data_IF_607378756391
#
_entry.id   IF_607378756391
#
_cell.length_a   1.000
_cell.length_b   1.000
_cell.length_c   1.000
_cell.angle_alpha   90.00
_cell.angle_beta   90.00
_cell.angle_gamma   90.00
#
_symmetry.space_group_name_H-M   'P 1'
#
loop_
_entity.id
_entity.type
_entity.pdbx_description
1 polymer ?
#
# COMPACT_ATOMS: atom_id res chain seq x y z
N UNK A 1 33.94 -21.92 -32.60
CA UNK A 1 32.05 -22.24 -33.33
C UNK A 1 31.64 -20.14 -32.85
N UNK A 2 31.25 -19.60 -33.32
CA UNK A 2 30.79 -18.28 -32.90
C UNK A 2 29.46 -18.78 -31.83
N UNK A 3 29.49 -17.89 -30.53
CA UNK A 3 28.40 -18.57 -29.81
C UNK A 3 27.84 -17.26 -28.78
N UNK A 4 28.74 -16.38 -29.16
CA UNK A 4 27.99 -15.30 -27.91
C UNK A 4 27.05 -14.34 -28.85
N UNK A 5 26.17 -13.98 -27.89
CA UNK A 5 24.94 -12.76 -28.31
C UNK A 5 25.62 -11.48 -27.66
N UNK A 6 25.73 -10.45 -28.51
CA UNK A 6 26.14 -9.48 -27.96
C UNK A 6 24.98 -8.52 -28.18
N UNK A 7 25.05 -7.84 -27.18
CA UNK A 7 23.87 -6.52 -26.91
C UNK A 7 24.73 -5.30 -27.09
N UNK A 8 24.56 -4.17 -27.91
CA UNK A 8 24.55 -2.96 -28.46
C UNK A 8 24.05 -2.16 -27.91
N UNK A 9 23.87 -1.04 -26.76
CA UNK A 9 22.60 -0.31 -26.12
C UNK A 9 23.52 1.04 -26.07
N UNK A 10 22.69 2.15 -26.19
CA UNK A 10 23.45 3.30 -25.36
C UNK A 10 23.61 3.09 -23.71
N UNK A 11 24.72 3.81 -23.40
CA UNK A 11 25.49 3.65 -22.53
C UNK A 11 25.00 5.51 -21.90
N UNK A 12 24.50 5.53 -20.97
CA UNK A 12 24.15 4.91 -19.66
C UNK A 12 22.91 4.87 -19.40
N UNK A 13 21.93 5.53 -20.58
CA UNK A 13 20.63 5.82 -20.96
C UNK A 13 19.94 4.11 -20.88
N UNK A 14 20.53 3.24 -21.63
CA UNK A 14 19.45 2.18 -21.95
C UNK A 14 20.21 1.16 -21.30
N UNK A 15 21.09 1.02 -19.88
CA UNK A 15 21.92 0.11 -19.40
C UNK A 15 20.76 -1.22 -18.43
N UNK A 16 19.61 -0.42 -18.07
CA UNK A 16 18.66 -0.88 -17.10
C UNK A 16 18.13 -2.33 -17.93
N UNK A 17 17.54 -1.77 -19.48
CA UNK A 17 17.29 -2.72 -20.25
C UNK A 17 17.97 -3.71 -20.91
N UNK A 18 19.12 -3.49 -20.57
CA UNK A 18 20.71 -3.87 -21.80
C UNK A 18 20.89 -5.28 -20.67
N UNK A 19 21.10 -4.91 -19.23
CA UNK A 19 21.41 -5.57 -18.09
C UNK A 19 20.12 -6.19 -18.26
N UNK A 20 19.11 -6.15 -17.75
CA UNK A 20 17.38 -6.69 -17.62
C UNK A 20 17.81 -7.82 -19.17
N UNK A 21 17.59 -7.49 -20.22
CA UNK A 21 18.41 -8.48 -21.14
C UNK A 21 18.51 -9.42 -21.26
N UNK A 22 20.01 -9.21 -20.80
CA UNK A 22 21.24 -10.16 -20.64
C UNK A 22 20.78 -10.94 -19.82
N UNK A 23 20.54 -10.33 -18.20
CA UNK A 23 20.15 -11.56 -17.20
C UNK A 23 19.01 -12.82 -17.84
N UNK A 24 17.82 -11.84 -18.64
CA UNK A 24 17.26 -13.01 -19.05
C UNK A 24 17.52 -14.47 -20.29
N UNK A 25 18.27 -13.66 -21.21
CA UNK A 25 19.31 -14.59 -22.08
C UNK A 25 19.95 -15.52 -21.61
N UNK A 26 20.55 -15.13 -20.61
CA UNK A 26 21.75 -16.11 -20.02
C UNK A 26 21.22 -16.97 -19.24
N UNK A 27 19.93 -16.64 -18.34
CA UNK A 27 19.00 -17.80 -17.39
C UNK A 27 18.38 -18.69 -18.51
N UNK A 28 18.46 -18.17 -19.74
CA UNK A 28 17.81 -19.29 -21.20
C UNK A 28 19.24 -20.06 -21.23
N UNK A 29 20.23 -19.76 -20.65
CA UNK A 29 21.62 -20.69 -21.33
C UNK A 29 22.30 -19.99 -22.66
N UNK A 30 21.87 -19.00 -22.70
CA UNK A 30 22.86 -18.43 -23.64
C UNK A 30 23.79 -17.67 -23.33
N UNK A 31 25.11 -17.34 -23.89
CA UNK A 31 26.31 -16.93 -23.34
C UNK A 31 26.04 -15.59 -24.11
N UNK A 32 26.23 -14.53 -23.14
CA UNK A 32 25.69 -12.62 -23.46
C UNK A 32 27.07 -12.04 -23.49
N UNK A 33 27.58 -11.05 -23.80
CA UNK A 33 28.16 -9.71 -23.78
C UNK A 33 27.35 -9.14 -23.98
N UNK A 34 27.84 -7.88 -22.39
CA UNK A 34 26.87 -6.41 -22.51
C UNK A 34 27.77 -5.80 -22.09
N UNK A 35 28.60 -4.32 -22.44
CA UNK A 35 28.96 -3.22 -22.19
C UNK A 35 28.20 -2.88 -20.81
N UNK A 36 28.58 -3.51 -19.52
CA UNK A 36 27.49 -2.34 -18.69
C UNK A 36 28.83 -1.80 -17.03
N UNK A 37 29.95 -1.02 -17.40
CA UNK A 37 31.15 -1.15 -17.16
C UNK A 37 31.37 -1.63 -16.06
N UNK A 38 32.75 -2.51 -16.27
CA UNK A 38 33.88 -3.15 -15.19
C UNK A 38 34.82 -3.46 -15.62
N UNK A 39 35.95 -2.79 -16.23
CA UNK A 39 36.84 -3.29 -16.79
C UNK A 39 37.98 -2.46 -15.91
N UNK A 40 39.58 -2.75 -15.58
CA UNK A 40 40.56 -2.26 -15.03
C UNK A 40 41.49 -1.03 -15.61
N UNK A 41 41.77 0.13 -15.30
CA UNK A 41 42.63 0.97 -16.17
C UNK A 41 43.53 0.38 -16.89
N UNK A 42 44.18 0.70 -18.02
CA UNK A 42 45.34 0.11 -19.26
C UNK A 42 44.91 -0.72 -20.03
N UNK A 43 43.07 -1.42 -20.65
CA UNK A 43 42.96 -1.95 -21.83
C UNK A 43 42.55 -1.12 -22.77
N UNK A 44 42.66 -1.36 -23.69
CA UNK A 44 42.14 -0.91 -25.42
C UNK A 44 40.83 -1.34 -25.18
N UNK A 45 39.79 -0.30 -24.77
CA UNK A 45 38.82 -0.67 -24.80
C UNK A 45 37.88 -0.76 -25.79
N UNK A 46 38.00 -0.32 -27.21
CA UNK A 46 37.34 -0.88 -28.69
C UNK A 46 38.24 -2.15 -29.28
N UNK A 47 39.44 -2.67 -28.68
CA UNK A 47 39.64 -3.53 -29.81
C UNK A 47 38.85 -4.64 -28.78
N UNK A 48 38.31 -4.81 -27.92
CA UNK A 48 37.83 -5.55 -27.52
C UNK A 48 36.53 -5.98 -27.63
N UNK A 49 35.78 -4.84 -27.89
CA UNK A 49 34.63 -4.70 -28.70
C UNK A 49 34.39 -4.90 -30.12
N UNK A 50 35.44 -4.51 -31.21
CA UNK A 50 35.52 -5.16 -32.49
C UNK A 50 35.77 -6.46 -32.02
N UNK A 51 36.91 -7.28 -31.46
CA UNK A 51 37.17 -8.59 -31.43
C UNK A 51 36.08 -9.73 -31.25
N UNK A 52 35.28 -8.94 -30.37
CA UNK A 52 33.96 -9.73 -29.55
C UNK A 52 33.03 -9.91 -30.98
N UNK A 53 32.55 -8.48 -31.54
CA UNK A 53 31.84 -8.37 -32.60
C UNK A 53 32.20 -9.58 -33.72
N UNK A 54 33.16 -9.34 -34.19
CA UNK A 54 33.95 -10.12 -35.71
C UNK A 54 33.99 -11.24 -35.32
N UNK A 55 34.54 -12.21 -34.17
CA UNK A 55 35.19 -13.49 -33.86
C UNK A 55 34.30 -14.11 -32.95
N UNK A 56 33.75 -13.65 -32.02
CA UNK A 56 33.26 -14.77 -30.66
C UNK A 56 31.28 -14.30 -31.05
N UNK A 57 30.97 -13.32 -31.42
CA UNK A 57 29.48 -12.74 -31.74
C UNK A 57 28.81 -13.72 -32.95
N UNK A 58 27.66 -14.57 -32.18
CA UNK A 58 26.50 -15.37 -33.34
C UNK A 58 25.45 -14.35 -33.77
N UNK A 59 25.09 -13.71 -32.73
CA UNK A 59 24.02 -12.72 -32.94
C UNK A 59 24.43 -11.25 -32.62
N UNK A 60 24.28 -9.90 -33.17
CA UNK A 60 24.07 -8.68 -32.58
C UNK A 60 22.83 -8.26 -32.24
N UNK A 61 22.64 -7.77 -31.33
CA UNK A 61 21.05 -7.37 -31.08
C UNK A 61 21.22 -5.98 -30.53
N UNK A 62 20.68 -5.01 -31.50
CA UNK A 62 20.94 -4.05 -31.24
C UNK A 62 19.46 -3.24 -30.51
N UNK A 63 20.08 -2.45 -29.51
CA UNK A 63 18.92 -1.81 -28.69
C UNK A 63 18.68 -0.70 -29.03
N UNK A 64 16.99 -0.41 -30.00
CA UNK A 64 16.85 1.19 -30.45
C UNK A 64 15.63 1.76 -29.66
N UNK A 65 16.67 2.49 -29.23
CA UNK A 65 16.13 3.79 -28.60
C UNK A 65 16.56 5.23 -29.04
N UNK A 66 15.62 5.97 -28.40
CA UNK A 66 15.92 7.57 -29.50
C UNK A 66 17.46 7.80 -28.92
N UNK A 67 18.37 7.10 -27.99
CA UNK A 67 19.71 7.61 -27.58
C UNK A 67 20.93 6.89 -28.49
N UNK A 68 20.04 5.52 -28.74
CA UNK A 68 21.42 4.54 -29.72
C UNK A 68 21.17 4.88 -30.86
N UNK A 69 20.29 5.76 -31.26
CA UNK A 69 19.88 5.91 -33.06
C UNK A 69 20.71 7.46 -33.25
N UNK A 70 20.92 8.43 -31.77
CA UNK A 70 21.34 9.69 -32.21
C UNK A 70 23.06 9.32 -32.97
N UNK A 71 23.19 10.04 -33.77
CA UNK A 71 24.41 10.13 -34.67
C UNK A 71 25.00 10.47 -33.76
N UNK A 72 25.42 11.43 -32.33
CA UNK A 72 26.52 11.97 -31.81
C UNK A 72 27.00 11.36 -30.89
N UNK A 73 26.35 9.40 -31.06
CA UNK A 73 26.67 8.17 -30.14
C UNK A 73 27.55 7.73 -30.88
N UNK A 74 28.72 8.14 -30.72
CA UNK A 74 30.20 7.31 -31.35
C UNK A 74 30.72 6.09 -31.53
N UNK A 75 30.19 5.91 -30.10
CA UNK A 75 30.67 4.44 -29.62
C UNK A 75 29.72 3.18 -30.25
N UNK A 76 28.44 3.73 -29.87
CA UNK A 76 27.24 3.05 -30.60
C UNK A 76 27.27 3.03 -31.88
N UNK A 77 27.22 4.16 -32.85
CA UNK A 77 27.96 4.17 -33.95
C UNK A 77 28.51 2.79 -34.92
N UNK A 78 29.83 3.31 -34.14
CA UNK A 78 31.41 2.20 -34.59
C UNK A 78 30.71 0.90 -33.95
N UNK A 79 30.07 0.00 -33.52
CA UNK A 79 29.41 -0.93 -32.85
C UNK A 79 28.74 -1.29 -33.95
N UNK A 80 27.47 -0.40 -34.32
CA UNK A 80 26.59 -1.17 -35.77
C UNK A 80 27.68 -1.37 -36.92
N UNK A 81 28.26 -0.07 -37.44
CA UNK A 81 29.01 -0.27 -38.62
C UNK A 81 30.39 -0.98 -38.62
N UNK A 82 30.83 -1.90 -37.34
CA UNK A 82 31.11 -3.14 -37.28
C UNK A 82 30.21 -4.53 -37.73
N UNK A 83 29.21 -4.28 -37.26
CA UNK A 83 28.35 -5.44 -37.18
C UNK A 83 27.69 -5.43 -39.14
N UNK A 84 27.70 -4.58 -39.75
CA UNK A 84 26.97 -4.56 -40.99
C UNK A 84 28.11 -4.63 -41.74
N UNK A 85 29.22 -4.67 -41.48
CA UNK A 85 30.56 -5.40 -42.18
C UNK A 85 30.36 -7.09 -42.23
N UNK A 86 30.11 -7.48 -41.13
CA UNK A 86 29.40 -8.66 -41.02
C UNK A 86 28.27 -9.04 -41.47
N UNK A 87 27.74 -8.28 -41.15
CA UNK A 87 25.84 -8.80 -42.02
C UNK A 87 26.06 -9.17 -43.07
N UNK A 88 27.04 -8.30 -44.07
CA UNK A 88 27.37 -8.41 -45.62
C UNK A 88 27.67 -9.90 -45.81
N UNK A 89 27.97 -10.84 -44.88
CA UNK A 89 28.48 -12.10 -44.99
C UNK A 89 27.21 -12.84 -44.24
N UNK A 90 26.65 -12.28 -43.23
CA UNK A 90 26.06 -13.10 -42.80
C UNK A 90 24.48 -12.40 -42.26
N UNK A 91 23.60 -12.50 -43.31
CA UNK A 91 22.41 -11.24 -43.20
C UNK A 91 21.95 -11.08 -42.23
N UNK A 92 21.46 -12.58 -41.75
CA UNK A 92 20.54 -12.46 -39.99
C UNK A 92 21.74 -12.37 -38.90
N UNK A 93 22.86 -11.16 -38.70
CA UNK A 93 23.72 -11.14 -38.18
C UNK A 93 23.00 -10.15 -37.11
N UNK A 94 22.36 -8.83 -37.14
CA UNK A 94 21.68 -7.90 -36.88
C UNK A 94 20.49 -7.84 -36.67
N UNK A 95 19.78 -8.11 -35.20
CA UNK A 95 18.59 -7.92 -34.79
C UNK A 95 18.59 -6.91 -33.56
N UNK A 96 17.16 -5.81 -34.62
CA UNK A 96 17.02 -5.15 -34.06
C UNK A 96 15.86 -5.20 -32.90
N UNK A 97 16.09 -4.41 -31.81
CA UNK A 97 15.39 -4.48 -30.42
C UNK A 97 14.66 -3.05 -30.21
N UNK A 98 13.37 -2.67 -30.60
CA UNK A 98 12.53 -1.52 -30.49
C UNK A 98 12.04 -1.78 -28.26
N UNK A 99 12.71 -0.33 -27.79
CA UNK A 99 12.22 -0.04 -26.41
C UNK A 99 11.53 1.51 -26.72
N UNK A 100 12.00 2.27 -27.61
CA UNK A 100 11.53 3.52 -27.42
C UNK A 100 10.37 3.83 -28.53
N UNK A 101 9.40 5.06 -28.65
CA UNK A 101 8.86 5.47 -29.84
C UNK A 101 9.67 5.69 -30.52
N UNK A 102 10.63 5.03 -31.08
CA UNK A 102 11.50 5.40 -32.05
C UNK A 102 10.81 5.94 -33.90
N UNK A 103 11.15 6.92 -34.45
CA UNK A 103 10.17 7.17 -35.64
C UNK A 103 11.48 6.10 -36.68
N UNK A 104 10.62 6.08 -37.58
CA UNK A 104 11.74 5.11 -38.39
C UNK A 104 12.53 6.11 -40.04
N UNK A 105 12.17 7.46 -39.56
CA UNK A 105 12.94 8.54 -40.42
C UNK A 105 14.27 8.37 -39.92
N UNK A 106 14.51 8.39 -38.52
CA UNK A 106 15.58 8.87 -37.72
C UNK A 106 16.93 7.62 -37.58
N UNK A 107 16.37 6.51 -38.03
CA UNK A 107 17.38 5.11 -38.33
C UNK A 107 18.23 5.55 -38.94
N UNK A 108 19.16 4.77 -38.37
CA UNK A 108 20.57 4.33 -38.95
C UNK A 108 20.44 3.63 -40.12
N UNK A 109 21.18 3.83 -41.46
CA UNK A 109 20.67 3.33 -42.37
C UNK A 109 21.24 1.70 -42.51
N UNK A 110 22.02 1.11 -42.01
CA UNK A 110 22.20 -0.09 -41.36
C UNK A 110 21.39 -1.06 -41.00
N UNK A 111 20.32 -0.69 -40.37
CA UNK A 111 18.99 -1.04 -39.84
C UNK A 111 17.57 -0.66 -40.12
N UNK A 112 17.28 0.50 -41.20
CA UNK A 112 16.51 1.18 -41.50
C UNK A 112 15.48 -0.13 -42.38
N UNK A 113 16.20 -0.92 -43.58
CA UNK A 113 15.59 -2.42 -43.71
C UNK A 113 15.00 -3.09 -42.65
N UNK A 114 15.84 -3.75 -41.80
CA UNK A 114 15.45 -4.69 -41.12
C UNK A 114 13.76 -4.70 -39.62
N UNK A 115 13.44 -5.74 -40.00
CA UNK A 115 11.94 -5.77 -38.95
C UNK A 115 12.57 -6.20 -37.64
N UNK A 116 12.22 -4.96 -36.73
CA UNK A 116 12.69 -4.95 -35.04
C UNK A 116 11.64 -5.62 -34.19
N UNK A 117 12.12 -6.24 -33.42
CA UNK A 117 10.81 -6.93 -32.20
C UNK A 117 10.85 -5.94 -31.29
N UNK A 118 9.56 -5.50 -31.30
CA UNK A 118 9.28 -4.73 -30.24
C UNK A 118 9.02 -4.91 -28.61
N UNK A 119 9.56 -4.13 -27.96
CA UNK A 119 9.61 -4.31 -26.33
C UNK A 119 9.44 -2.90 -25.85
N UNK A 120 8.68 -1.99 -26.61
CA UNK A 120 8.48 -0.51 -26.37
C UNK A 120 7.02 -0.83 -24.88
N UNK A 121 6.15 -1.70 -25.52
CA UNK A 121 4.88 -1.40 -24.86
C UNK A 121 4.93 -2.58 -23.71
N UNK A 122 5.43 -4.07 -24.40
CA UNK A 122 5.54 -5.19 -22.77
C UNK A 122 6.69 -5.77 -23.61
N UNK A 123 7.91 -5.47 -22.13
CA UNK A 123 9.24 -6.30 -22.17
C UNK A 123 8.86 -7.99 -22.16
N UNK A 124 8.13 -8.36 -21.82
CA UNK A 124 7.75 -10.15 -22.05
C UNK A 124 7.63 -10.61 -23.04
N UNK A 125 6.56 -9.62 -23.81
CA UNK A 125 5.72 -10.10 -25.26
C UNK A 125 7.19 -10.18 -26.06
N UNK A 126 7.97 -8.91 -26.18
CA UNK A 126 9.19 -8.70 -26.80
C UNK A 126 10.03 -10.23 -26.65
N UNK A 127 10.81 -10.48 -25.17
CA UNK A 127 11.50 -11.52 -24.99
C UNK A 127 10.83 -12.53 -25.19
N UNK A 128 10.05 -13.19 -24.98
CA UNK A 128 9.38 -14.15 -25.76
C UNK A 128 9.24 -14.53 -27.35
N UNK A 129 9.32 -13.36 -28.10
CA UNK A 129 8.88 -12.98 -29.69
C UNK A 129 11.04 -13.23 -29.45
N UNK A 130 11.88 -12.77 -29.22
CA UNK A 130 13.37 -12.57 -28.99
C UNK A 130 13.74 -14.29 -29.16
N UNK A 131 13.22 -14.94 -28.32
CA UNK A 131 13.37 -16.33 -27.33
C UNK A 131 13.14 -17.32 -28.34
N UNK A 132 11.64 -17.27 -29.25
CA UNK A 132 11.31 -17.82 -30.56
C UNK A 132 12.09 -17.28 -31.51
N UNK A 133 12.62 -16.88 -32.10
CA UNK A 133 13.78 -16.57 -32.65
C UNK A 133 15.02 -17.02 -32.48
N UNK A 134 15.54 -17.25 -31.53
CA UNK A 134 17.15 -17.45 -31.42
C UNK A 134 17.15 -19.16 -30.91
N UNK A 135 15.67 -19.52 -30.90
CA UNK A 135 15.56 -21.24 -30.78
C UNK A 135 15.29 -21.20 -32.12
N UNK A 136 14.81 -20.87 -33.02
CA UNK A 136 14.65 -20.90 -34.48
C UNK A 136 15.62 -21.01 -35.40
N UNK A 137 16.66 -20.34 -35.43
CA UNK A 137 17.66 -20.03 -35.76
C UNK A 137 18.91 -21.23 -35.16
N UNK A 138 18.33 -22.09 -34.32
CA UNK A 138 19.70 -23.23 -33.49
C UNK A 138 20.76 -22.82 -32.51
N UNK A 139 20.49 -21.30 -32.16
CA UNK A 139 21.75 -20.49 -31.25
C UNK A 139 21.95 -21.70 -29.85
N UNK A 140 23.31 -21.68 -29.95
CA UNK A 140 23.60 -22.89 -29.09
C UNK A 140 23.68 -22.55 -27.96
N UNK A 141 22.95 -23.03 -26.67
CA UNK A 141 22.86 -22.67 -25.50
C UNK A 141 24.58 -23.38 -24.59
N UNK A 142 24.68 -22.70 -24.01
CA UNK A 142 26.20 -23.15 -22.69
C UNK A 142 25.45 -23.71 -22.02
N UNK A 143 25.44 -24.53 -21.67
CA UNK A 143 25.12 -25.46 -19.87
C UNK A 143 26.48 -24.63 -19.08
N UNK A 144 25.81 -23.69 -18.63
CA UNK A 144 27.25 -22.74 -17.43
C UNK A 144 26.86 -23.51 -16.60
N UNK A 145 27.74 -24.55 -15.76
CA UNK A 145 27.70 -24.42 -13.74
C UNK A 145 27.83 -23.28 -12.72
N UNK A 146 27.63 -22.22 -13.41
CA UNK A 146 27.99 -21.26 -13.16
C UNK A 146 26.45 -20.76 -12.12
N UNK A 147 26.81 -20.73 -10.91
CA UNK A 147 25.94 -20.21 -9.96
C UNK A 147 25.34 -19.25 -10.40
N UNK A 148 24.09 -19.47 -10.37
CA UNK A 148 22.59 -18.59 -10.56
C UNK A 148 22.78 -17.50 -9.89
N UNK A 149 23.61 -16.77 -8.60
CA UNK A 149 23.40 -16.06 -7.86
C UNK A 149 23.98 -15.00 -8.58
N UNK A 150 25.18 -15.49 -9.40
CA UNK A 150 25.85 -14.45 -10.22
C UNK A 150 25.08 -13.72 -11.11
N UNK A 151 24.14 -14.52 -11.72
CA UNK A 151 23.04 -13.51 -12.42
C UNK A 151 21.93 -12.89 -12.20
N UNK A 152 21.79 -13.72 -10.58
CA UNK A 152 20.62 -12.63 -10.07
C UNK A 152 21.29 -11.34 -9.43
N UNK A 153 22.60 -11.35 -9.07
CA UNK A 153 23.34 -10.28 -8.27
C UNK A 153 23.26 -9.27 -9.14
N UNK A 154 23.97 -9.61 -10.59
CA UNK A 154 23.92 -8.35 -11.34
C UNK A 154 22.87 -7.88 -11.99
N UNK A 155 21.95 -8.12 -12.01
CA UNK A 155 20.04 -8.21 -11.76
C UNK A 155 19.60 -7.59 -11.07
N UNK A 156 20.24 -7.58 -9.59
CA UNK A 156 19.20 -6.86 -8.83
C UNK A 156 20.02 -5.58 -8.33
N UNK A 157 21.72 -5.64 -8.33
CA UNK A 157 22.44 -4.25 -8.30
C UNK A 157 21.89 -3.68 -9.52
N UNK A 158 21.76 -3.90 -10.67
CA UNK A 158 21.40 -2.73 -11.92
C UNK A 158 20.04 -2.27 -11.45
N UNK A 159 18.83 -3.16 -10.63
CA UNK A 159 17.78 -2.52 -10.33
C UNK A 159 18.16 -1.51 -8.65
N UNK A 160 19.23 -1.90 -8.06
CA UNK A 160 19.40 -0.99 -6.53
C UNK A 160 19.65 0.19 -7.01
N UNK A 161 19.99 1.00 -8.74
CA UNK A 161 19.96 2.47 -8.47
C UNK A 161 18.65 3.13 -8.54
N UNK A 162 17.55 2.30 -9.00
CA UNK A 162 16.48 3.19 -9.06
C UNK A 162 14.95 2.77 -7.79
N UNK A 163 16.00 1.87 -7.05
CA UNK A 163 15.06 1.56 -5.72
C UNK A 163 15.49 1.93 -4.87
N UNK A 164 14.83 1.92 -3.67
CA UNK A 164 14.99 2.37 -2.13
C UNK A 164 16.05 1.33 -1.66
N UNK A 165 17.57 1.95 -1.13
CA UNK A 165 18.42 1.32 -0.67
C UNK A 165 17.86 1.07 1.10
N UNK A 166 18.18 -0.20 1.41
CA UNK A 166 17.81 -0.87 2.75
C UNK A 166 19.58 -0.11 3.22
N UNK A 167 18.87 0.36 4.45
CA UNK A 167 20.19 0.56 5.50
C UNK A 167 19.72 0.05 6.94
N UNK A 168 20.41 0.11 7.43
CA UNK A 168 21.10 -0.47 8.76
C UNK A 168 20.89 0.53 10.16
N UNK A 169 19.84 1.39 9.84
CA UNK A 169 18.89 2.73 10.55
C UNK A 169 17.82 2.27 11.41
N UNK A 170 17.39 2.32 12.55
CA UNK A 170 16.31 2.02 13.20
C UNK A 170 15.16 3.03 12.23
N UNK A 171 14.10 2.87 11.92
CA UNK A 171 12.88 3.88 11.47
C UNK A 171 12.13 3.28 12.00
N UNK A 172 10.89 4.59 12.50
CA UNK A 172 9.69 4.64 13.84
C UNK A 172 8.48 5.21 12.67
N UNK A 173 7.73 3.53 12.51
CA UNK A 173 6.28 3.86 11.77
C UNK A 173 5.60 3.65 12.52
N UNK A 174 4.32 4.84 12.45
CA UNK A 174 3.29 4.96 13.20
C UNK A 174 1.95 4.12 12.29
N UNK A 175 1.16 3.45 13.31
CA UNK A 175 0.23 2.57 12.85
C UNK A 175 -1.12 3.40 13.09
N UNK A 176 -2.25 2.85 12.61
CA UNK A 176 -3.28 3.48 12.85
C UNK A 176 -4.14 2.16 13.84
N UNK A 177 -3.54 1.83 15.00
CA UNK A 177 -3.85 1.47 16.32
C UNK A 177 -4.17 2.10 17.31
N UNK A 178 -5.17 2.00 18.38
CA UNK A 178 -5.12 2.96 19.10
C UNK A 178 -5.12 2.08 20.65
N UNK A 179 -4.35 1.88 21.37
CA UNK A 179 -4.24 1.19 22.67
C UNK A 179 -5.72 1.66 23.18
N UNK A 180 -6.66 0.75 23.80
CA UNK A 180 -7.49 0.41 24.34
C UNK A 180 -7.81 -0.10 25.89
N UNK A 181 -7.70 0.75 26.87
CA UNK A 181 -8.32 0.26 28.11
C UNK A 181 -9.79 -0.01 28.35
N UNK A 182 -10.45 -1.56 28.00
CA UNK A 182 -11.33 -1.96 28.11
C UNK A 182 -12.05 -1.73 29.52
N UNK A 183 -13.44 -1.12 29.47
CA UNK A 183 -14.33 -1.42 30.75
C UNK A 183 -13.89 -2.77 31.71
N UNK A 184 -13.58 -2.82 32.68
CA UNK A 184 -13.58 -3.76 34.09
C UNK A 184 -13.99 -4.94 33.72
N UNK A 185 -15.33 -4.16 33.91
CA UNK A 185 -16.32 -5.46 33.60
C UNK A 185 -17.41 -5.59 32.95
N UNK A 186 -17.79 -6.78 32.48
CA UNK A 186 -19.08 -7.17 31.79
C UNK A 186 -20.18 -7.36 32.42
N UNK A 187 -21.54 -7.74 32.45
CA UNK A 187 -22.18 -7.11 33.25
C UNK A 187 -23.47 -8.68 32.50
N UNK A 188 -24.46 -9.46 32.94
CA UNK A 188 -24.92 -10.04 32.09
C UNK A 188 -26.25 -10.12 33.19
N UNK A 189 -27.57 -9.70 32.74
CA UNK A 189 -28.87 -9.95 33.30
C UNK A 189 -29.68 -10.40 32.64
N UNK A 190 -30.49 -11.17 33.10
CA UNK A 190 -32.05 -11.85 32.37
C UNK A 190 -32.67 -10.44 31.77
N UNK A 191 -33.13 -10.81 30.68
CA UNK A 191 -33.81 -9.76 29.47
C UNK A 191 -34.72 -8.75 29.86
N UNK A 192 -35.41 -9.95 30.70
CA UNK A 192 -37.12 -9.32 31.16
C UNK A 192 -36.89 -8.28 31.79
N UNK A 193 -35.48 -7.96 32.80
CA UNK A 193 -35.10 -7.68 33.32
C UNK A 193 -34.90 -6.12 33.35
N UNK A 194 -34.45 -5.61 32.17
CA UNK A 194 -33.67 -4.85 32.05
C UNK A 194 -33.71 -4.37 30.33
N UNK A 195 -34.28 -4.89 29.24
CA UNK A 195 -34.18 -4.64 27.78
C UNK A 195 -34.89 -3.28 27.69
N UNK A 196 -35.71 -2.96 28.27
CA UNK A 196 -36.68 -1.72 28.42
C UNK A 196 -35.87 -0.14 28.33
N UNK A 197 -35.06 -0.41 29.81
CA UNK A 197 -34.68 0.43 30.23
C UNK A 197 -33.44 0.86 29.48
N UNK A 198 -32.52 -0.01 29.12
CA UNK A 198 -31.35 -0.30 28.44
C UNK A 198 -31.76 0.16 27.03
N UNK A 199 -32.78 -0.36 26.56
CA UNK A 199 -33.12 0.27 24.68
C UNK A 199 -33.32 1.99 24.69
N UNK A 200 -34.12 2.09 25.96
CA UNK A 200 -34.55 3.96 25.89
C UNK A 200 -33.52 4.75 26.39
N UNK A 201 -32.63 4.01 27.07
CA UNK A 201 -31.50 5.06 27.03
C UNK A 201 -30.00 4.45 26.23
N UNK A 202 -30.44 4.42 25.06
CA UNK A 202 -29.27 3.74 24.14
C UNK A 202 -28.29 2.88 24.59
N UNK A 203 -28.34 2.18 25.62
CA UNK A 203 -26.85 1.96 26.18
C UNK A 203 -26.68 0.13 25.51
N UNK A 204 -25.38 0.26 24.93
CA UNK A 204 -25.03 -0.37 24.18
C UNK A 204 -24.70 -2.13 24.75
N UNK A 205 -25.72 -3.23 24.30
CA UNK A 205 -25.74 -4.21 24.57
C UNK A 205 -25.57 -5.61 23.55
N UNK A 206 -26.03 -6.79 24.14
CA UNK A 206 -25.96 -7.76 23.40
C UNK A 206 -27.12 -8.98 23.86
N UNK A 207 -28.46 -9.22 22.88
CA UNK A 207 -29.36 -9.77 23.34
C UNK A 207 -28.57 -11.45 23.12
N UNK A 208 -29.27 -12.31 23.60
CA UNK A 208 -28.69 -13.96 23.57
C UNK A 208 -30.06 -15.04 24.53
N UNK A 209 -30.95 -15.10 23.75
CA UNK A 209 -31.98 -15.56 24.12
C UNK A 209 -33.08 -14.85 25.61
N UNK A 210 -32.84 -15.11 26.63
CA UNK A 210 -33.42 -14.85 27.96
C UNK A 210 -32.80 -14.25 28.44
N UNK A 211 -31.29 -13.58 28.15
CA UNK A 211 -29.96 -12.50 28.52
C UNK A 211 -29.64 -11.76 27.64
N UNK A 212 -29.34 -11.02 28.74
CA UNK A 212 -28.82 -9.54 28.19
C UNK A 212 -27.11 -9.12 28.72
N UNK A 213 -25.98 -9.01 27.64
CA UNK A 213 -24.78 -8.66 27.98
C UNK A 213 -24.38 -7.46 27.90
N UNK A 214 -23.87 -6.69 28.56
CA UNK A 214 -23.74 -4.97 28.95
C UNK A 214 -22.69 -4.92 29.50
N UNK A 215 -21.86 -3.69 29.24
CA UNK A 215 -21.40 -3.21 30.34
C UNK A 215 -21.68 -1.79 31.03
N UNK A 216 -23.06 -1.83 31.27
CA UNK A 216 -23.72 -1.03 32.43
C UNK A 216 -23.68 -1.64 33.63
N UNK A 217 -23.28 -1.18 34.39
CA UNK A 217 -22.99 -1.64 36.39
C UNK A 217 -24.53 -1.67 36.40
N UNK A 218 -24.08 -2.77 38.04
CA UNK A 218 -25.71 -3.13 38.01
C UNK A 218 -25.97 -2.05 39.53
N UNK A 219 -24.93 -0.65 39.97
CA UNK A 219 -25.70 0.03 40.92
C UNK A 219 -26.55 0.98 39.84
N UNK A 220 -26.31 1.69 38.17
CA UNK A 220 -26.93 2.51 37.53
C UNK A 220 -28.09 1.70 36.77
N UNK A 221 -28.06 0.35 36.45
CA UNK A 221 -29.67 -0.71 36.32
C UNK A 221 -30.23 -0.20 37.69
N UNK A 222 -29.91 -0.60 38.73
CA UNK A 222 -30.67 -0.68 39.58
C UNK A 222 -31.66 0.82 40.33
N UNK A 223 -30.69 1.54 39.78
CA UNK A 223 -31.39 2.77 39.95
C UNK A 223 -32.35 3.22 39.29
N UNK A 224 -32.07 2.81 37.57
CA UNK A 224 -32.65 3.48 36.50
C UNK A 224 -33.98 2.15 36.65
N UNK A 225 -34.31 1.03 37.13
CA UNK A 225 -34.95 0.36 37.20
C UNK A 225 -36.03 0.55 38.59
N UNK A 226 -35.57 1.51 39.46
CA UNK A 226 -35.88 1.51 40.87
C UNK A 226 -36.21 0.40 41.44
N UNK A 227 -35.26 -0.82 41.52
CA UNK A 227 -35.47 -2.02 42.18
C UNK A 227 -34.19 -2.60 42.18
N UNK A 228 -33.54 -3.83 43.25
CA UNK A 228 -32.96 -4.82 42.63
C UNK A 228 -33.28 -5.71 41.57
N UNK A 229 -31.90 -5.46 40.77
CA UNK A 229 -31.85 -7.13 39.50
C UNK A 229 -30.81 -7.84 39.61
N UNK A 230 -31.13 -9.08 39.48
CA UNK A 230 -29.82 -10.13 38.90
C UNK A 230 -29.17 -9.90 38.33
N UNK A 231 -27.48 -10.20 38.56
CA UNK A 231 -27.29 -10.10 37.53
C UNK A 231 -25.51 -10.88 37.98
N UNK A 232 -25.09 -11.36 36.98
CA UNK A 232 -23.62 -11.82 37.00
C UNK A 232 -22.52 -10.92 36.56
N UNK A 233 -21.51 -10.54 37.42
CA UNK A 233 -20.58 -10.22 36.66
C UNK A 233 -19.17 -10.69 36.44
N UNK A 234 -18.41 -10.31 35.19
CA UNK A 234 -17.37 -10.74 35.14
C UNK A 234 -16.13 -9.94 34.92
N UNK A 235 -14.92 -10.62 34.96
CA UNK A 235 -13.68 -9.88 34.49
C UNK A 235 -13.98 -9.40 32.78
N UNK A 236 -13.66 -8.53 31.59
CA UNK A 236 -13.40 -8.62 31.04
C UNK A 236 -12.37 -9.10 29.99
N UNK A 237 -11.51 -8.94 30.75
CA UNK A 237 -10.04 -9.48 29.99
C UNK A 237 -10.20 -11.29 29.64
N UNK A 238 -10.82 -11.82 30.96
CA UNK A 238 -11.00 -12.75 31.40
C UNK A 238 -12.25 -13.64 30.45
N UNK A 239 -13.13 -13.25 30.49
CA UNK A 239 -14.34 -13.11 29.53
C UNK A 239 -14.41 -12.95 28.12
N UNK A 240 -12.97 -12.52 27.64
CA UNK A 240 -12.66 -12.24 26.10
C UNK A 240 -11.55 -13.83 26.02
N UNK A 241 -10.59 -13.97 27.14
CA UNK A 241 -9.80 -14.69 26.79
C UNK A 241 -10.18 -16.29 26.99
N UNK A 242 -11.24 -16.70 27.32
CA UNK A 242 -11.89 -17.58 28.10
C UNK A 242 -12.28 -18.57 26.82
N UNK A 243 -11.74 -19.81 26.37
CA UNK A 243 -11.98 -20.36 24.98
C UNK A 243 -13.10 -21.73 25.00
N UNK A 244 -13.23 -21.90 26.40
CA UNK A 244 -14.14 -23.00 26.69
C UNK A 244 -15.47 -22.54 26.95
N UNK A 245 -15.93 -23.03 25.66
CA UNK A 245 -16.96 -22.89 25.19
C UNK A 245 -18.20 -23.72 24.63
N UNK A 246 -19.34 -23.95 24.79
CA UNK A 246 -20.17 -22.84 25.56
C UNK A 246 -20.25 -22.92 27.25
N UNK A 247 -20.54 -21.93 27.72
CA UNK A 247 -20.83 -21.28 28.67
C UNK A 247 -22.21 -20.53 29.85
N UNK A 248 -22.72 -21.59 30.45
CA UNK A 248 -24.01 -21.28 31.12
C UNK A 248 -24.06 -20.06 32.15
N UNK A 249 -24.94 -19.01 31.70
CA UNK A 249 -25.29 -17.80 32.89
C UNK A 249 -26.83 -17.39 32.69
N UNK A 250 -27.21 -17.50 33.92
CA UNK A 250 -28.49 -17.34 34.39
C UNK A 250 -29.77 -18.34 34.22
N UNK A 251 -29.21 -19.88 33.40
CA UNK A 251 -29.57 -20.77 32.97
C UNK A 251 -29.75 -20.72 30.79
N UNK A 252 -29.08 -20.03 30.96
CA UNK A 252 -28.72 -19.67 29.54
C UNK A 252 -27.68 -19.69 28.95
N UNK A 253 -27.57 -21.19 27.99
CA UNK A 253 -25.99 -21.01 26.72
C UNK A 253 -25.84 -20.18 26.01
N UNK A 254 -24.39 -19.51 26.39
CA UNK A 254 -24.18 -18.70 25.07
C UNK A 254 -22.78 -19.09 24.69
N UNK A 255 -23.18 -19.11 23.42
CA UNK A 255 -22.16 -19.99 22.34
C UNK A 255 -21.17 -19.34 21.69
N UNK A 256 -20.54 -17.99 22.31
CA UNK A 256 -19.55 -17.08 21.98
C UNK A 256 -19.88 -15.67 22.44
N UNK A 257 -19.04 -15.73 24.09
CA UNK A 257 -19.10 -14.59 24.70
C UNK A 257 -18.26 -13.31 24.38
N UNK A 258 -16.88 -13.99 24.09
CA UNK A 258 -16.29 -13.22 23.63
C UNK A 258 -16.72 -12.22 22.23
N UNK A 259 -17.37 -12.52 21.26
CA UNK A 259 -17.68 -12.36 20.40
C UNK A 259 -19.15 -11.14 20.03
N UNK A 260 -20.01 -11.60 21.30
CA UNK A 260 -20.64 -10.23 22.12
C UNK A 260 -20.36 -9.38 22.76
N UNK A 261 -19.12 -9.62 23.54
CA UNK A 261 -18.52 -8.48 23.93
C UNK A 261 -17.68 -7.61 22.91
N UNK A 262 -17.32 -8.00 21.97
CA UNK A 262 -16.31 -7.58 21.12
C UNK A 262 -17.26 -6.39 19.62
N UNK A 263 -18.85 -7.19 19.90
CA UNK A 263 -19.95 -6.34 19.34
C UNK A 263 -20.34 -5.29 20.10
N UNK A 264 -20.19 -4.92 21.70
CA UNK A 264 -20.91 -4.23 22.31
C UNK A 264 -19.40 -3.28 21.93
N UNK A 265 -18.15 -3.36 22.25
CA UNK A 265 -17.23 -2.07 22.44
C UNK A 265 -17.07 -1.89 20.95
N UNK A 266 -17.60 -2.07 20.10
CA UNK A 266 -17.83 -1.76 18.57
C UNK A 266 -19.11 -1.04 18.35
N UNK A 267 -19.73 -1.15 18.99
CA UNK A 267 -21.45 -0.18 18.97
C UNK A 267 -21.08 0.68 20.10
N UNK A 268 -20.24 0.79 21.15
CA UNK A 268 -19.70 2.13 22.16
C UNK A 268 -18.80 2.73 21.09
N UNK A 269 -18.12 2.63 20.58
CA UNK A 269 -17.00 3.36 19.62
C UNK A 269 -17.85 4.10 18.53
N UNK A 270 -19.25 3.06 18.09
CA UNK A 270 -20.26 4.13 17.19
C UNK A 270 -20.76 5.35 18.09
N UNK A 271 -21.31 4.95 19.23
CA UNK A 271 -21.86 6.42 20.58
C UNK A 271 -20.98 6.91 20.59
N UNK A 272 -19.66 6.51 20.80
CA UNK A 272 -18.60 7.89 21.13
C UNK A 272 -18.55 8.62 19.91
N UNK A 273 -18.43 8.28 18.72
CA UNK A 273 -18.28 8.88 17.88
C UNK A 273 -19.85 10.32 17.78
N UNK A 274 -21.03 9.70 17.98
CA UNK A 274 -22.06 10.55 17.88
C UNK A 274 -21.99 11.20 19.14
N UNK A 275 -21.57 10.92 20.36
CA UNK A 275 -21.02 12.15 21.45
C UNK A 275 -20.45 13.20 21.11
N UNK A 276 -19.47 13.21 20.39
CA UNK A 276 -18.43 14.30 19.42
C UNK A 276 -18.64 14.44 18.41
N UNK A 277 -20.58 14.44 17.83
CA UNK A 277 -21.20 15.03 16.92
C UNK A 277 -20.44 14.58 15.49
N UNK A 278 -19.73 13.63 15.51
CA UNK A 278 -20.12 12.84 14.47
C UNK A 278 -21.04 12.47 13.35
N UNK A 279 -21.21 12.37 12.34
CA UNK A 279 -22.53 11.23 11.70
C UNK A 279 -22.41 10.24 11.16
N UNK A 280 -23.14 9.25 11.26
CA UNK A 280 -22.91 8.15 10.56
C UNK A 280 -23.51 8.01 8.87
N UNK A 281 -22.71 7.77 8.10
CA UNK A 281 -22.91 7.06 6.71
C UNK A 281 -23.57 6.07 6.61
N UNK A 282 -24.74 6.43 5.70
CA UNK A 282 -25.26 5.25 5.45
C UNK A 282 -25.15 4.89 3.81
N UNK A 283 -24.36 3.83 3.59
CA UNK A 283 -24.44 3.94 1.66
C UNK A 283 -25.83 3.03 1.29
N UNK A 284 -26.21 3.36 0.11
CA UNK A 284 -27.75 2.84 -0.55
C UNK A 284 -27.25 1.15 -0.78
N UNK A 285 -26.75 0.94 -0.75
CA UNK A 285 -25.92 -0.48 -0.96
C UNK A 285 -25.91 -1.29 -0.53
N UNK A 286 -25.79 -1.23 1.11
CA UNK A 286 -26.42 -2.41 2.04
C UNK A 286 -24.94 -3.08 2.49
N UNK A 287 -23.95 -2.74 2.11
CA UNK A 287 -22.70 -4.10 1.71
C UNK A 287 -21.94 -3.44 2.28
N UNK A 288 -21.29 -2.41 2.51
CA UNK A 288 -19.72 -2.28 2.84
C UNK A 288 -19.72 -0.77 3.56
N UNK A 289 -20.55 0.15 4.25
CA UNK A 289 -20.39 0.88 5.33
C UNK A 289 -20.59 1.19 6.88
N UNK A 290 -20.77 -0.38 6.90
CA UNK A 290 -22.10 -0.31 8.21
C UNK A 290 -21.91 0.49 9.68
N UNK A 291 -20.32 1.00 9.73
CA UNK A 291 -20.24 1.81 10.86
C UNK A 291 -19.12 3.12 10.20
N UNK A 292 -19.27 3.83 9.31
CA UNK A 292 -18.50 5.16 9.07
C UNK A 292 -18.90 6.42 9.58
N UNK A 293 -18.35 6.69 10.30
CA UNK A 293 -18.63 8.33 10.69
C UNK A 293 -17.83 9.07 10.24
N UNK A 294 -18.63 10.65 10.39
CA UNK A 294 -17.58 11.79 9.43
C UNK A 294 -18.31 13.36 10.07
N UNK A 295 -16.69 13.72 10.23
CA UNK A 295 -17.04 14.98 11.09
C UNK A 295 -17.83 16.01 10.12
N UNK A 296 -18.80 17.23 11.15
CA UNK A 296 -19.51 18.02 10.75
C UNK A 296 -19.30 19.09 10.05
N UNK A 297 -19.61 19.85 8.83
CA UNK A 297 -19.11 20.97 8.15
C UNK A 297 -18.65 22.07 9.06
N UNK A 298 -17.36 22.65 8.47
CA UNK A 298 -16.67 23.22 9.92
C UNK A 298 -15.47 22.86 10.61
N UNK A 299 -15.68 21.32 10.70
CA UNK A 299 -14.78 20.92 12.06
C UNK A 299 -13.22 20.85 11.82
N UNK A 300 -12.36 21.08 12.41
CA UNK A 300 -11.20 21.31 12.77
C UNK A 300 -10.37 20.89 13.72
N UNK A 301 -9.27 20.78 13.21
CA UNK A 301 -8.69 20.01 14.62
C UNK A 301 -7.26 20.65 14.95
N UNK A 302 -6.39 19.78 15.85
CA UNK A 302 -4.84 20.20 15.55
C UNK A 302 -4.00 18.11 15.38
N UNK A 303 -3.43 18.02 15.01
CA UNK A 303 -2.18 17.29 15.21
C UNK A 303 -2.13 16.71 16.62
N UNK A 304 -1.68 18.20 18.08
CA UNK A 304 -0.89 17.75 19.25
C UNK A 304 -0.99 19.26 19.33
N UNK A 305 -1.13 19.47 20.59
CA UNK A 305 -1.48 20.93 21.33
C UNK A 305 -0.65 22.48 20.29
N UNK A 306 0.45 21.90 20.01
CA UNK A 306 1.16 23.19 19.47
C UNK A 306 1.33 23.11 17.99
N UNK A 307 0.85 22.06 17.10
CA UNK A 307 0.78 22.18 15.57
C UNK A 307 -0.74 23.59 15.60
N UNK A 308 -0.26 23.57 14.05
CA UNK A 308 -1.16 24.39 13.26
C UNK A 308 -2.52 23.72 13.14
N UNK A 309 -3.96 24.03 12.81
CA UNK A 309 -4.82 23.59 12.77
C UNK A 309 -5.21 23.08 11.32
N UNK A 310 -5.72 22.21 10.99
CA UNK A 310 -6.22 20.94 9.85
C UNK A 310 -7.12 21.06 10.05
N UNK A 311 -8.27 21.64 8.72
CA UNK A 311 -9.53 20.87 8.37
C UNK A 311 -10.18 19.46 8.24
N UNK A 312 -10.82 19.09 8.96
CA UNK A 312 -11.61 17.64 9.05
C UNK A 312 -12.73 17.96 7.75
N UNK A 313 -12.85 19.03 7.54
CA UNK A 313 -14.07 18.90 6.50
C UNK A 313 -13.66 20.41 5.46
N UNK A 314 -14.65 20.28 4.34
CA UNK A 314 -14.82 21.86 3.46
C UNK A 314 -15.04 21.93 2.95
N UNK A 315 -15.11 22.75 2.01
CA UNK A 315 -15.59 23.26 0.03
C UNK A 315 -15.31 21.98 -0.68
N UNK A 316 -15.97 21.71 -1.43
CA UNK A 316 -15.03 20.99 -3.03
C UNK A 316 -15.97 21.67 -4.12
N UNK A 317 -15.42 22.02 -5.45
CA UNK A 317 -16.15 22.62 -6.31
C UNK A 317 -17.16 23.24 -5.77
N UNK A 318 -17.05 24.41 -5.53
CA UNK A 318 -18.55 25.33 -4.72
C UNK A 318 -19.94 25.14 -4.39
N UNK A 319 -20.00 23.73 -4.46
CA UNK A 319 -21.59 22.79 -4.27
C UNK A 319 -21.14 21.69 -3.25
N UNK A 320 -20.37 21.16 -3.62
CA UNK A 320 -19.91 19.67 -2.62
C UNK A 320 -18.59 19.87 -1.09
N UNK A 321 -19.10 19.39 0.06
CA UNK A 321 -18.96 19.59 1.07
C UNK A 321 -17.98 18.38 1.12
N UNK A 322 -16.82 18.46 1.65
CA UNK A 322 -15.62 16.91 2.03
C UNK A 322 -16.00 16.52 3.01
N UNK A 323 -15.60 15.76 3.88
CA UNK A 323 -15.95 15.09 5.45
C UNK A 323 -14.78 13.89 5.55
N UNK A 324 -13.77 14.40 6.13
CA UNK A 324 -13.48 13.55 6.65
C UNK A 324 -13.67 12.12 7.88
N UNK A 325 -13.70 11.06 7.53
CA UNK A 325 -14.24 10.11 8.30
C UNK A 325 -13.45 8.83 8.60
N UNK A 326 -14.06 8.51 9.69
CA UNK A 326 -13.54 7.18 10.50
C UNK A 326 -14.45 5.81 10.59
N UNK A 327 -13.58 5.01 10.36
CA UNK A 327 -14.46 3.49 11.10
C UNK A 327 -13.58 2.85 12.24
N UNK A 328 -13.82 2.52 13.33
CA UNK A 328 -13.05 1.91 14.33
C UNK A 328 -13.51 0.61 14.89
N UNK A 329 -12.30 -0.37 14.53
CA UNK A 329 -12.89 -1.53 14.76
C UNK A 329 -12.06 -2.66 16.08
N UNK A 330 -12.35 -2.85 17.00
CA UNK A 330 -11.93 -3.73 18.04
C UNK A 330 -10.85 -4.56 17.61
N UNK A 331 -9.59 -4.48 18.05
CA UNK A 331 -8.85 -5.79 17.85
C UNK A 331 -7.80 -6.22 19.27
N UNK A 332 -7.84 -7.45 19.76
CA UNK A 332 -7.10 -8.29 20.60
C UNK A 332 -5.79 -8.57 20.55
N UNK A 333 -5.08 -8.32 18.71
CA UNK A 333 -4.04 -8.33 18.22
C UNK A 333 -3.46 -7.59 17.50
N UNK A 334 -2.30 -7.24 17.44
CA UNK A 334 -1.41 -7.47 18.28
C UNK A 334 -1.37 -7.40 19.85
N UNK A 335 -2.18 -6.10 20.54
CA UNK A 335 -2.90 -5.76 21.46
C UNK A 335 -3.85 -5.25 22.03
N UNK A 336 -4.20 -5.02 22.83
CA UNK A 336 -5.91 -4.42 22.58
C UNK A 336 -6.43 -3.06 22.23
N UNK A 337 -6.84 -3.01 21.65
CA UNK A 337 -6.80 -1.10 20.65
C UNK A 337 -7.96 -1.62 19.69
N UNK A 338 -7.80 -0.53 18.73
CA UNK A 338 -9.06 0.04 18.14
C UNK A 338 -8.08 0.55 16.75
N UNK A 339 -8.03 -0.52 15.30
CA UNK A 339 -8.18 0.04 14.37
C UNK A 339 -9.05 0.96 13.90
N UNK A 340 -8.37 2.08 13.35
CA UNK A 340 -9.48 2.95 12.82
C UNK A 340 -9.23 3.47 11.08
N UNK A 341 -9.84 3.28 10.38
CA UNK A 341 -9.84 3.47 8.81
C UNK A 341 -10.63 4.49 8.65
N UNK A 342 -9.41 5.58 7.69
CA UNK A 342 -10.34 6.69 7.56
C UNK A 342 -11.06 6.41 6.23
N UNK A 343 -11.54 7.28 6.00
CA UNK A 343 -12.80 7.39 4.66
C UNK A 343 -12.67 8.79 3.93
N UNK A 344 -13.43 9.39 3.21
CA UNK A 344 -13.70 10.55 3.01
C UNK A 344 -15.10 10.35 2.25
N UNK A 345 -15.98 11.40 3.06
CA UNK A 345 -17.65 11.25 3.08
C UNK A 345 -18.15 12.68 2.06
N UNK A 346 -19.14 12.65 1.01
CA UNK A 346 -19.38 14.12 0.69
C UNK A 346 -20.47 13.99 0.66
N UNK A 347 -20.82 15.73 1.18
CA UNK A 347 -22.19 15.59 1.02
C UNK A 347 -22.80 17.19 0.13
N UNK A 348 -24.06 17.39 -0.14
CA UNK A 348 -24.28 18.45 -0.67
C UNK A 348 -24.39 19.62 0.44
N UNK A 349 -25.06 20.95 -0.14
CA UNK A 349 -24.90 21.90 0.92
C UNK A 349 -25.62 21.53 2.16
N UNK A 350 -27.00 21.01 1.89
CA UNK A 350 -27.76 20.62 3.06
C UNK A 350 -26.97 19.73 4.08
N UNK A 351 -25.63 18.93 3.58
CA UNK A 351 -25.12 18.25 4.62
C UNK A 351 -25.78 16.67 4.48
N UNK A 352 -26.53 16.55 3.01
CA UNK A 352 -26.90 15.00 2.26
C UNK A 352 -25.97 14.42 1.88
N UNK A 353 -25.59 13.20 2.19
CA UNK A 353 -24.72 12.73 1.72
C UNK A 353 -25.22 12.15 -0.08
N UNK A 354 -23.60 12.23 -0.68
CA UNK A 354 -24.11 12.11 -2.22
C UNK A 354 -24.18 10.47 -2.91
N UNK A 355 -25.25 10.30 -3.78
CA UNK A 355 -25.49 9.39 -4.16
C UNK A 355 -23.86 8.13 -4.79
N UNK A 356 -24.02 6.64 -3.98
CA UNK A 356 -23.16 6.35 -4.56
C UNK A 356 -22.29 6.08 -5.39
N UNK A 357 -22.68 6.77 -6.45
CA UNK A 357 -21.74 6.62 -7.75
C UNK A 357 -20.79 8.31 -8.15
N UNK A 358 -21.55 9.61 -7.58
CA UNK A 358 -21.07 10.63 -7.02
C UNK A 358 -20.43 10.46 -6.26
N UNK A 359 -20.27 9.88 -4.98
CA UNK A 359 -19.45 9.63 -4.00
C UNK A 359 -18.19 8.93 -4.60
N UNK A 360 -17.82 7.68 -5.55
CA UNK A 360 -16.80 7.14 -5.89
C UNK A 360 -16.16 8.59 -6.40
N UNK A 361 -16.75 9.01 -7.73
CA UNK A 361 -16.19 10.04 -8.20
C UNK A 361 -15.57 11.33 -7.88
N UNK A 362 -16.41 11.31 -6.95
CA UNK A 362 -15.47 12.59 -5.75
C UNK A 362 -14.06 11.87 -4.76
N UNK A 363 -14.00 10.84 -4.72
CA UNK A 363 -13.36 10.06 -4.07
C UNK A 363 -12.12 10.35 -4.52
N UNK A 364 -12.15 9.67 -5.92
CA UNK A 364 -11.43 9.56 -7.17
C UNK A 364 -10.57 10.90 -6.75
N UNK A 365 -11.28 11.96 -7.37
CA UNK A 365 -10.81 13.17 -7.46
C UNK A 365 -10.26 14.02 -6.92
N UNK A 366 -10.77 14.10 -5.37
CA UNK A 366 -10.11 14.43 -4.51
C UNK A 366 -8.86 13.63 -3.92
N UNK A 367 -9.08 12.70 -4.01
CA UNK A 367 -8.27 11.92 -2.97
C UNK A 367 -6.84 11.52 -3.69
N UNK A 368 -6.80 11.76 -4.92
CA UNK A 368 -5.73 11.98 -6.25
C UNK A 368 -4.81 12.18 -5.92
N UNK A 369 -4.46 12.92 -5.13
CA UNK A 369 -3.02 13.83 -4.40
C UNK A 369 -3.05 13.83 -2.66
N UNK A 370 -3.79 12.51 -2.12
CA UNK A 370 -3.96 12.24 -0.99
C UNK A 370 -2.72 11.41 -0.82
N UNK A 371 -0.92 11.80 -0.50
CA UNK A 371 -0.86 10.54 0.12
C UNK A 371 -0.81 10.34 1.36
N UNK A 372 0.27 9.53 1.97
CA UNK A 372 0.11 9.11 3.28
C UNK A 372 0.30 9.61 4.01
N UNK A 373 1.07 10.99 4.47
CA UNK A 373 1.36 12.30 4.95
C UNK A 373 -0.09 12.99 5.14
N UNK A 374 -0.82 13.16 4.55
CA UNK A 374 -1.91 13.84 4.89
C UNK A 374 -3.05 12.57 5.19
N UNK A 375 -3.08 11.75 5.00
CA UNK A 375 -3.86 10.71 5.92
C UNK A 375 -3.62 10.95 7.04
N UNK A 376 -1.94 10.56 7.68
CA UNK A 376 -1.67 10.54 9.05
C UNK A 376 -1.83 11.47 9.69
N UNK A 377 -2.04 12.61 9.03
CA UNK A 377 -2.04 14.13 9.93
C UNK A 377 -3.26 14.26 9.70
N UNK A 378 -4.29 13.46 8.88
CA UNK A 378 -5.94 14.11 9.52
C UNK A 378 -6.32 13.06 10.68
N UNK A 379 -5.91 11.21 10.81
CA UNK A 379 -5.82 10.31 11.78
C UNK A 379 -5.71 11.46 13.05
N UNK A 380 -4.44 11.64 13.01
CA UNK A 380 -3.89 12.36 14.65
C UNK A 380 -4.80 13.42 14.91
N UNK A 381 -5.27 14.24 13.69
CA UNK A 381 -5.77 15.84 14.05
C UNK A 381 -7.36 15.04 14.55
N UNK A 382 -7.95 13.94 14.06
CA UNK A 382 -9.17 13.30 14.42
C UNK A 382 -9.07 12.98 15.68
N UNK A 383 -8.23 12.00 16.25
CA UNK A 383 -7.48 12.15 17.43
C UNK A 383 -7.80 12.56 18.55
N UNK A 384 -7.23 13.78 18.17
CA UNK A 384 -6.87 15.21 19.14
C UNK A 384 -8.42 15.39 18.96
N UNK A 385 -9.04 15.45 18.34
CA UNK A 385 -10.71 16.43 18.08
C UNK A 385 -11.13 15.53 19.03
N UNK A 386 -11.10 13.78 19.01
CA UNK A 386 -12.07 13.17 19.72
C UNK A 386 -11.39 13.22 21.57
N UNK A 387 -10.03 13.38 21.52
CA UNK A 387 -9.83 13.25 22.88
C UNK A 387 -9.82 14.52 23.72
N UNK A 388 -10.42 15.43 23.25
CA UNK A 388 -10.78 17.09 23.77
C UNK A 388 -9.30 17.68 23.80
N UNK A 389 -8.10 17.43 23.19
CA UNK A 389 -6.88 17.56 23.25
C UNK A 389 -6.38 16.63 24.73
N UNK A 390 -6.64 15.98 25.57
CA UNK A 390 -6.35 15.02 26.13
C UNK A 390 -5.58 13.80 25.71
N UNK A 391 -4.75 12.96 26.55
CA UNK A 391 -4.06 11.74 26.40
C UNK A 391 -4.96 10.83 25.69
N UNK A 392 -6.39 10.90 26.68
CA UNK A 392 -6.75 9.65 26.23
C UNK A 392 -8.74 9.71 25.58
N UNK A 393 -9.31 8.98 24.83
CA UNK A 393 -10.58 9.25 24.23
C UNK A 393 -11.16 8.61 25.64
N UNK A 394 -11.88 9.34 26.63
CA UNK A 394 -13.08 8.89 27.45
C UNK A 394 -14.50 8.56 26.67
N UNK A 395 -14.87 6.81 27.06
CA UNK A 395 -16.09 6.70 26.95
C UNK A 395 -16.86 5.98 27.70
N UNK A 396 -18.22 6.10 28.11
CA UNK A 396 -18.61 5.43 29.75
C UNK A 396 -20.34 5.02 29.07
N UNK A 397 -20.33 3.66 28.60
CA UNK A 397 -21.91 3.41 28.65
C UNK A 397 -23.13 4.07 29.61
N UNK A 398 -22.61 3.99 30.80
CA UNK A 398 -23.30 4.55 31.98
C UNK A 398 -22.93 5.36 33.19
N UNK A 399 -21.76 5.26 33.83
CA UNK A 399 -21.13 5.63 34.99
C UNK A 399 -19.48 5.31 34.48
N UNK A 400 -18.60 6.58 35.43
CA UNK A 400 -17.10 6.22 35.29
C UNK A 400 -16.43 4.66 35.57
N UNK A 401 -17.57 3.99 36.57
CA UNK A 401 -17.17 2.26 37.10
C UNK A 401 -16.40 1.33 35.54
N UNK A 402 -17.56 1.76 34.71
CA UNK A 402 -17.10 0.97 33.90
C UNK A 402 -16.72 1.64 32.30
N UNK A 403 -15.73 2.94 32.63
CA UNK A 403 -15.81 3.11 31.33
C UNK A 403 -14.67 2.53 30.36
N UNK A 404 -14.38 2.79 29.32
CA UNK A 404 -13.39 2.54 28.26
C UNK A 404 -12.68 3.87 27.85
N UNK A 405 -10.98 3.35 27.68
CA UNK A 405 -10.16 5.08 27.78
C UNK A 405 -9.45 4.24 26.28
N UNK A 406 -9.48 5.45 25.14
CA UNK A 406 -9.00 4.96 24.36
C UNK A 406 -7.07 5.54 24.36
N UNK A 407 -5.91 5.81 23.70
CA UNK A 407 -4.90 6.40 23.70
C UNK A 407 -5.10 7.42 22.27
N UNK A 408 -5.01 8.73 22.70
CA UNK A 408 -5.07 9.27 21.46
C UNK A 408 -3.63 9.32 20.17
N UNK A 409 -2.70 9.09 21.06
CA UNK A 409 -1.58 8.95 19.74
C UNK A 409 -2.00 7.12 19.74
N UNK A 410 -1.43 6.95 18.37
CA UNK A 410 -1.19 5.70 17.91
C UNK A 410 0.40 4.82 18.45
N UNK A 411 0.04 3.53 18.35
CA UNK A 411 1.21 2.71 18.25
C UNK A 411 1.79 2.54 17.37
N UNK A 412 3.33 3.05 18.18
CA UNK A 412 4.78 2.78 16.95
C UNK A 412 5.42 1.41 17.05
N UNK A 413 5.80 1.46 15.80
CA UNK A 413 6.84 0.24 15.52
C UNK A 413 8.06 0.80 15.12
N UNK A 414 8.87 -0.07 15.72
CA UNK A 414 10.16 0.02 15.26
C UNK A 414 11.17 -0.74 14.23
N UNK A 415 11.38 -0.18 13.39
CA UNK A 415 11.98 -1.47 12.76
C UNK A 415 13.84 -1.15 12.68
N UNK A 416 14.65 -2.12 12.87
CA UNK A 416 16.00 -2.28 12.81
C UNK A 416 16.33 -2.04 11.68
N UNK A 417 15.89 -1.72 10.38
CA UNK A 417 16.04 -1.57 9.29
C UNK A 417 15.24 -0.31 9.06
N UNK A 418 15.70 0.47 7.79
CA UNK A 418 15.45 1.92 7.04
C UNK A 418 15.44 1.49 5.51
N UNK A 419 14.83 2.46 4.80
CA UNK A 419 15.37 2.56 3.50
C UNK A 419 15.68 3.70 2.97
N UNK A 420 16.58 4.75 2.09
CA UNK A 420 16.76 5.74 1.44
C UNK A 420 16.12 5.73 0.42
N UNK A 421 15.09 6.77 0.46
CA UNK A 421 13.97 7.07 -0.06
C UNK A 421 14.06 7.24 -1.81
N UNK A 422 13.61 6.79 -2.69
CA UNK A 422 14.40 6.71 -4.22
C UNK A 422 14.54 8.43 -4.85
N UNK A 423 15.52 9.28 -5.40
CA UNK A 423 15.80 10.56 -5.37
C UNK A 423 14.06 11.16 -6.75
N UNK A 424 13.39 9.80 -7.40
CA UNK A 424 12.80 10.27 -8.41
C UNK A 424 11.09 10.46 -7.31
N UNK A 425 10.99 10.98 -6.04
CA UNK A 425 10.00 11.34 -5.59
C UNK A 425 10.09 12.78 -4.95
N UNK A 426 11.39 13.68 -4.94
CA UNK A 426 11.41 14.70 -4.37
C UNK A 426 11.27 15.79 -5.14
N UNK A 427 10.41 15.48 -6.41
CA UNK A 427 10.35 16.64 -7.61
C UNK A 427 8.88 16.71 -6.99
N UNK A 428 8.12 15.48 -6.62
CA UNK A 428 6.55 15.90 -6.90
C UNK A 428 5.77 16.80 -5.31
N UNK A 429 6.49 16.97 -4.55
CA UNK A 429 6.64 17.34 -3.38
C UNK A 429 6.40 18.81 -3.49
N UNK A 430 7.39 19.44 -4.09
CA UNK A 430 7.62 21.01 -3.72
C UNK A 430 7.02 21.84 -4.82
N UNK A 431 5.82 21.11 -5.87
CA UNK A 431 5.10 22.22 -6.20
C UNK A 431 3.64 22.64 -5.63
N UNK A 432 3.50 22.29 -4.50
CA UNK A 432 2.25 22.36 -3.90
C UNK A 432 2.91 23.35 -2.81
N UNK A 433 3.55 24.05 -2.52
CA UNK A 433 3.48 25.27 -1.74
C UNK A 433 3.29 26.90 -1.86
N UNK A 434 2.47 26.77 -2.62
CA UNK A 434 1.30 28.01 -2.59
C UNK A 434 0.10 27.90 -2.45
#
# INVERSE_FOLDING_TARGET
>A
MKDTIFISHATPTDNIFATWLATKLELCGYKVWVDLNDLAPSVDFWNTIDQTIRNDAVKFIFVMSNASIDPNRDGVQKELAVADKIRRQNPNFIVPVRIDNVSYNDLPVEILRLNAIDFYNDWAKGLETLLKYLNDENIVKVMSNTDSQHYIDRWFSSQTKLRSQTVDNEDEYCSNLFALDLPESVYIYKREDVEEVLTTRHIPMKKNKKIIVTFACNKCICDWCLREVDFIKLDTKDAIQNHTLPNTYLGESISNLSRDIVSIVNWMIGEMFYKHGLRRYKSNSGKISKNVYFFPNGAKSKRFATSREKALSGTYRSIKRWHFGLSGYYTNYPMSGIIFKWHIIFTDEKGIPLPDASQIAARRSKGRLMFNKQWKEWLQASMFFLSGGTENIFYTPCCEENAMYIRSQSERFISEKSYIEPYVYKQVGDENAE
#
